data_IF_670244190164
#
_entry.id   IF_670244190164
#
_cell.length_a   1.000
_cell.length_b   1.000
_cell.length_c   1.000
_cell.angle_alpha   90.00
_cell.angle_beta   90.00
_cell.angle_gamma   90.00
#
_symmetry.space_group_name_H-M   'P 1'
#
loop_
_entity.id
_entity.type
_entity.pdbx_description
1 polymer ?
#
# COMPACT_ATOMS: atom_id res chain seq x y z
N UNK A 1 -11.35 -20.72 11.09
CA UNK A 1 -11.45 -19.42 10.22
C UNK A 1 -11.65 -20.00 8.94
N UNK A 2 -13.16 -19.43 8.25
CA UNK A 2 -13.38 -20.16 6.94
C UNK A 2 -12.22 -19.67 5.77
N UNK A 3 -11.64 -20.32 4.65
CA UNK A 3 -10.69 -19.60 3.84
C UNK A 3 -11.43 -17.97 2.85
N UNK A 4 -13.14 -18.44 2.61
CA UNK A 4 -13.46 -17.29 2.23
C UNK A 4 -13.64 -15.96 3.01
N UNK A 5 -13.72 -15.96 4.43
CA UNK A 5 -13.67 -14.84 4.86
C UNK A 5 -12.06 -14.15 5.50
N UNK A 6 -11.38 -15.10 5.07
CA UNK A 6 -9.42 -14.56 4.70
C UNK A 6 -9.33 -13.72 3.85
N UNK A 7 -9.59 -14.65 2.58
CA UNK A 7 -9.92 -13.74 1.50
C UNK A 7 -10.33 -12.35 1.17
N UNK A 8 -11.84 -12.34 1.68
CA UNK A 8 -12.10 -11.16 1.54
C UNK A 8 -11.95 -10.57 2.43
N UNK A 9 -11.48 -10.37 3.75
CA UNK A 9 -11.25 -9.04 4.69
C UNK A 9 -9.44 -9.36 4.04
N UNK A 10 -8.88 -9.69 3.24
CA UNK A 10 -7.69 -9.12 2.78
C UNK A 10 -7.85 -8.08 1.68
N UNK A 11 -8.48 -8.71 0.73
CA UNK A 11 -9.20 -7.59 -0.61
C UNK A 11 -9.35 -6.51 0.35
N UNK A 12 -10.52 -6.36 1.63
CA UNK A 12 -11.30 -5.10 2.00
C UNK A 12 -9.93 -4.80 2.58
N UNK A 13 -9.05 -4.92 3.17
CA UNK A 13 -7.81 -4.21 3.98
C UNK A 13 -6.89 -3.72 2.93
N UNK A 14 -6.67 -4.54 1.91
CA UNK A 14 -6.09 -4.06 0.42
C UNK A 14 -6.58 -2.27 -0.11
N UNK A 15 -7.63 -2.74 -0.45
CA UNK A 15 -8.22 -1.76 -1.11
C UNK A 15 -8.45 -0.30 0.00
N UNK A 16 -8.87 -0.48 1.65
CA UNK A 16 -8.72 0.69 2.63
C UNK A 16 -7.42 0.96 2.52
N UNK A 17 -6.30 0.22 2.79
CA UNK A 17 -4.83 1.08 2.21
C UNK A 17 -4.64 1.60 0.95
N UNK A 18 -4.95 1.06 0.21
CA UNK A 18 -5.36 2.44 -1.38
C UNK A 18 -5.93 3.36 -1.27
N UNK A 19 -7.28 3.32 -0.63
CA UNK A 19 -8.03 4.44 -0.30
C UNK A 19 -7.19 5.35 0.80
N UNK A 20 -6.44 5.38 1.57
CA UNK A 20 -5.26 6.21 2.53
C UNK A 20 -4.10 6.68 1.52
N UNK A 21 -3.85 5.60 0.89
CA UNK A 21 -2.75 6.42 -0.26
C UNK A 21 -3.32 7.72 -0.86
N UNK A 22 -4.34 7.19 -1.60
CA UNK A 22 -4.82 8.50 -2.45
C UNK A 22 -5.33 9.70 -1.63
N UNK A 23 -6.06 9.01 -1.06
CA UNK A 23 -5.91 10.21 0.13
C UNK A 23 -5.27 11.33 0.36
N UNK A 24 -4.13 10.56 0.87
CA UNK A 24 -2.41 11.74 1.00
C UNK A 24 -2.21 12.15 -0.56
N UNK A 25 -2.35 11.38 -1.34
CA UNK A 25 -2.19 11.63 -2.56
C UNK A 25 -2.61 13.18 -3.18
N UNK A 26 -4.10 13.39 -3.34
CA UNK A 26 -4.69 14.27 -3.05
C UNK A 26 -4.25 15.19 -2.46
N UNK A 27 -4.04 15.18 -1.08
CA UNK A 27 -3.90 16.39 -0.41
C UNK A 27 -2.87 17.14 -0.98
N UNK A 28 -1.56 16.25 -1.76
CA UNK A 28 -0.39 16.85 -2.03
C UNK A 28 -0.39 17.33 -3.53
N UNK A 29 -1.54 17.37 -3.82
CA UNK A 29 -1.93 18.08 -5.19
C UNK A 29 -0.94 17.71 -6.37
N UNK A 30 -0.52 15.98 -6.26
CA UNK A 30 0.26 15.13 -7.60
C UNK A 30 -0.15 15.55 -9.20
N UNK A 31 0.48 15.45 -9.73
CA UNK A 31 0.10 15.81 -10.88
C UNK A 31 -0.46 14.64 -11.37
N UNK A 32 -1.55 14.67 -13.12
CA UNK A 32 -2.21 13.72 -13.44
C UNK A 32 -1.36 12.82 -13.98
N UNK A 33 0.55 12.40 -14.71
CA UNK A 33 0.74 11.14 -14.13
C UNK A 33 1.05 10.51 -13.19
N UNK A 34 1.59 11.41 -12.01
CA UNK A 34 1.96 10.16 -10.62
C UNK A 34 0.54 9.59 -10.12
N UNK A 35 -0.37 10.46 -10.35
CA UNK A 35 -1.83 9.85 -10.36
C UNK A 35 -2.13 8.63 -11.14
N UNK A 36 -1.62 8.44 -12.52
CA UNK A 36 -2.03 7.11 -13.07
C UNK A 36 -0.92 5.90 -12.98
N UNK A 37 0.75 6.49 -12.76
CA UNK A 37 1.04 5.71 -11.91
C UNK A 37 0.35 5.05 -10.53
N UNK A 38 0.40 5.74 -9.58
CA UNK A 38 -0.69 5.04 -8.44
C UNK A 38 -1.35 4.48 -8.37
N UNK A 39 -2.30 4.46 -9.48
CA UNK A 39 -3.62 3.61 -9.82
C UNK A 39 -2.70 2.49 -10.80
N UNK A 40 -2.36 2.27 -11.87
CA UNK A 40 -1.18 1.26 -12.10
C UNK A 40 -0.71 0.53 -11.12
N UNK A 41 0.16 1.05 -9.74
CA UNK A 41 0.35 0.28 -8.67
C UNK A 41 -0.49 -0.50 -8.05
N UNK A 42 -1.49 0.08 -7.64
CA UNK A 42 -2.66 -0.58 -6.71
C UNK A 42 -3.89 -1.20 -7.71
N UNK A 43 -3.45 -1.15 -8.79
CA UNK A 43 -4.30 -2.85 -9.28
C UNK A 43 -2.98 -3.69 -9.39
N UNK A 44 -2.03 -3.58 -9.63
CA UNK A 44 -0.90 -4.63 -9.86
C UNK A 44 -1.11 -5.08 -8.45
N UNK A 45 -1.44 -4.64 -7.24
CA UNK A 45 -1.18 -4.77 -6.22
C UNK A 45 -2.35 -5.87 -5.75
N UNK A 46 -3.66 -5.16 -5.87
CA UNK A 46 -5.15 -5.94 -6.23
C UNK A 46 -4.39 -7.35 -6.20
N UNK A 47 -4.11 -7.28 -8.16
CA UNK A 47 -4.08 -8.76 -9.00
C UNK A 47 -2.75 -10.05 -8.01
N UNK A 48 -2.30 -9.51 -7.60
CA UNK A 48 -1.42 -9.88 -6.65
C UNK A 48 -1.80 -10.71 -5.74
N UNK A 49 -2.84 -9.95 -4.76
CA UNK A 49 -3.54 -10.76 -3.47
C UNK A 49 -4.45 -11.32 -4.26
N UNK A 50 -4.99 -11.20 -5.45
CA UNK A 50 -6.02 -12.22 -6.35
C UNK A 50 -5.22 -13.22 -6.38
N UNK A 51 -3.57 -13.72 -7.49
CA UNK A 51 -3.17 -14.35 -8.40
C UNK A 51 -1.75 -15.46 -7.68
N UNK A 52 -0.88 -14.30 -6.91
CA UNK A 52 0.42 -14.50 -7.68
C UNK A 52 0.75 -14.91 -5.61
N UNK A 53 0.17 -15.14 -4.91
CA UNK A 53 0.23 -15.58 -3.64
C UNK A 53 1.97 -15.37 -3.24
N UNK A 54 2.56 -14.27 -3.42
CA UNK A 54 3.94 -14.07 -3.48
C UNK A 54 4.59 -13.44 -2.52
N UNK A 55 5.19 -13.76 -1.71
CA UNK A 55 5.62 -12.70 -0.27
C UNK A 55 7.01 -11.52 -1.18
N UNK A 56 7.46 -12.21 -1.49
CA UNK A 56 8.86 -11.34 -2.09
C UNK A 56 7.89 -10.10 -2.82
N UNK A 57 7.09 -10.29 -4.46
CA UNK A 57 6.20 -9.69 -4.80
C UNK A 57 5.39 -8.52 -3.89
N UNK A 58 4.88 -8.92 -2.75
CA UNK A 58 4.74 -8.21 -2.13
C UNK A 58 4.85 -6.84 -1.40
N UNK A 59 6.26 -7.56 -1.18
CA UNK A 59 7.19 -6.18 -0.65
C UNK A 59 7.91 -5.22 -1.12
N UNK A 60 7.58 -5.89 -3.02
CA UNK A 60 7.60 -5.22 -4.39
C UNK A 60 7.23 -3.72 -3.96
N UNK A 61 5.80 -4.27 -4.12
CA UNK A 61 4.53 -3.36 -4.56
C UNK A 61 4.19 -2.63 -3.06
N UNK A 62 4.53 -3.11 -1.83
CA UNK A 62 4.79 -2.29 -0.73
C UNK A 62 5.78 -1.01 -0.83
N UNK A 63 6.40 -1.43 -1.47
CA UNK A 63 7.59 -0.14 -1.40
C UNK A 63 7.35 0.80 -2.67
N UNK A 64 6.73 0.34 -3.63
CA UNK A 64 6.47 1.22 -4.93
C UNK A 64 5.57 2.99 -4.48
N UNK A 65 4.90 2.60 -3.79
CA UNK A 65 4.13 4.21 -3.55
C UNK A 65 4.99 5.14 -3.21
N UNK A 66 6.19 4.92 -2.21
CA UNK A 66 7.51 5.76 -2.28
C UNK A 66 8.15 6.04 -3.24
N UNK A 67 8.14 5.34 -4.18
CA UNK A 67 8.71 5.74 -5.66
C UNK A 67 8.08 7.04 -5.95
N UNK A 68 6.97 6.90 -5.97
CA UNK A 68 6.16 8.23 -6.40
C UNK A 68 5.71 9.37 -5.41
N UNK A 69 5.61 8.95 -4.46
CA UNK A 69 5.47 10.02 -3.35
C UNK A 69 6.71 10.55 -2.75
N UNK A 70 7.73 9.64 -2.66
CA UNK A 70 9.13 10.05 -2.13
C UNK A 70 9.32 11.31 -2.32
N UNK A 71 9.59 11.49 -3.86
CA UNK A 71 10.02 12.37 -4.65
C UNK A 71 9.13 13.79 -4.39
N UNK A 72 8.29 13.98 -4.10
CA UNK A 72 6.71 15.03 -4.08
C UNK A 72 7.05 15.27 -2.74
N UNK A 73 7.26 14.24 -1.64
CA UNK A 73 7.42 14.88 -0.15
C UNK A 73 8.62 16.11 -0.28
N UNK A 74 9.76 15.47 -0.71
CA UNK A 74 11.00 15.64 -1.27
C UNK A 74 11.35 17.38 -1.82
N UNK A 75 10.34 17.64 -2.79
CA UNK A 75 10.19 18.79 -3.42
C UNK A 75 9.61 19.89 -2.68
N UNK A 76 8.50 19.15 -2.18
CA UNK A 76 7.55 20.18 -0.96
C UNK A 76 7.90 20.71 0.29
N UNK A 77 9.16 19.75 0.19
CA UNK A 77 10.22 20.33 1.84
C UNK A 77 11.24 21.15 1.26
N UNK A 78 11.70 21.02 -0.30
CA UNK A 78 12.66 21.82 -0.64
C UNK A 78 12.12 23.29 -0.97
N UNK A 79 10.99 23.00 -1.72
CA UNK A 79 10.51 24.51 -2.02
C UNK A 79 10.09 25.65 -1.06
N UNK A 80 9.05 24.82 0.31
CA UNK A 80 8.88 25.51 1.19
C UNK A 80 8.77 24.67 3.00
N UNK A 81 10.03 24.76 3.41
CA UNK A 81 10.78 24.31 4.29
C UNK A 81 10.25 24.18 6.09
N UNK A 82 8.58 24.76 5.85
CA UNK A 82 7.72 25.26 6.98
C UNK A 82 7.79 24.37 8.21
N UNK A 83 7.76 24.10 9.16
CA UNK A 83 7.53 23.32 10.30
C UNK A 83 5.63 22.37 10.06
N UNK A 84 5.35 23.59 9.30
CA UNK A 84 3.64 22.88 8.85
C UNK A 84 4.07 22.25 8.44
N UNK A 85 4.54 22.16 6.84
CA UNK A 85 4.88 20.84 5.42
C UNK A 85 5.96 19.88 6.02
N UNK A 86 6.95 19.97 6.87
CA UNK A 86 7.77 18.61 7.97
C UNK A 86 6.59 18.12 8.30
N UNK A 87 6.04 18.83 9.45
CA UNK A 87 4.65 17.64 9.98
C UNK A 87 3.81 17.13 9.06
N UNK A 88 3.04 17.59 7.94
CA UNK A 88 2.48 17.13 7.23
C UNK A 88 2.96 15.89 6.46
N UNK A 89 4.24 16.31 5.80
CA UNK A 89 4.88 14.63 5.18
C UNK A 89 5.29 13.81 6.09
N UNK A 90 5.72 14.06 7.55
CA UNK A 90 5.89 13.01 8.29
C UNK A 90 4.62 12.37 8.91
N UNK A 91 3.80 12.87 9.16
CA UNK A 91 2.47 12.32 9.64
C UNK A 91 1.88 10.90 8.20
N UNK A 92 2.18 12.20 6.75
CA UNK A 92 1.75 11.21 6.12
C UNK A 92 2.34 9.84 5.66
N UNK A 93 3.79 9.92 5.89
CA UNK A 93 4.65 9.30 5.79
C UNK A 93 3.82 7.93 6.80
N UNK A 94 3.79 8.19 8.08
CA UNK A 94 3.56 7.24 8.93
C UNK A 94 2.20 6.67 9.06
N UNK A 95 1.45 7.34 8.45
CA UNK A 95 0.02 6.69 7.67
C UNK A 95 0.20 5.78 6.51
N UNK A 96 0.64 5.97 5.97
CA UNK A 96 0.97 5.32 4.38
C UNK A 96 1.87 3.84 5.26
N UNK A 97 2.93 3.90 6.13
CA UNK A 97 3.48 3.09 6.53
C UNK A 97 2.51 2.27 7.66
N UNK A 98 1.57 2.49 8.26
CA UNK A 98 1.11 2.02 9.64
C UNK A 98 -0.04 1.09 8.51
N UNK A 99 -0.75 1.64 7.50
CA UNK A 99 -1.79 0.90 6.36
C UNK A 99 -0.98 -0.35 5.44
N UNK A 100 0.51 0.26 5.58
CA UNK A 100 1.19 -0.97 4.54
C UNK A 100 1.47 -2.09 5.59
N UNK A 101 1.93 -2.14 6.43
CA UNK A 101 2.39 -2.82 8.00
C UNK A 101 0.52 -3.56 8.48
N UNK A 102 -0.60 -2.72 8.30
CA UNK A 102 -1.60 -3.72 8.63
C UNK A 102 -2.09 -4.55 7.49
N UNK A 103 -1.80 -4.39 6.34
CA UNK A 103 -1.89 -5.07 5.35
C UNK A 103 -1.19 -6.11 5.19
N UNK A 104 0.12 -5.96 5.06
CA UNK A 104 0.73 -6.92 5.18
C UNK A 104 0.82 -8.17 6.22
N UNK A 105 0.19 -7.84 7.16
CA UNK A 105 -0.06 -8.81 8.35
C UNK A 105 -1.14 -9.75 8.21
N UNK A 106 -2.00 -9.09 7.56
CA UNK A 106 -3.15 -10.23 6.89
C UNK A 106 -3.23 -10.99 5.82
N UNK A 107 -1.98 -10.11 5.02
CA UNK A 107 -1.63 -11.18 3.83
C UNK A 107 -0.97 -11.81 4.34
N UNK A 108 -0.02 -12.34 5.49
CA UNK A 108 0.92 -13.13 5.92
C UNK A 108 0.01 -14.49 6.41
N UNK A 109 -1.26 -13.91 7.02
CA UNK A 109 -2.00 -14.59 7.33
C UNK A 109 -2.67 -15.60 6.40
N UNK A 110 -3.27 -14.78 5.30
CA UNK A 110 -3.79 -15.33 4.17
C UNK A 110 -2.63 -16.96 3.48
N UNK A 111 -1.74 -15.96 3.32
CA UNK A 111 -0.50 -17.05 2.57
C UNK A 111 -0.44 -18.14 3.51
N UNK A 112 0.03 -18.66 4.90
CA UNK A 112 0.16 -19.31 5.80
C UNK A 112 -1.11 -20.59 5.87
N UNK A 113 -2.14 -20.03 5.44
CA UNK A 113 -3.42 -20.59 5.41
C UNK A 113 -3.58 -21.49 3.84
N UNK A 114 -2.92 -20.69 2.73
CA UNK A 114 -2.85 -21.12 1.36
C UNK A 114 -1.87 -22.17 1.17
N UNK A 115 -0.58 -21.95 2.74
CA UNK A 115 0.58 -23.37 2.57
C UNK A 115 0.09 -24.59 3.52
N UNK A 116 -0.55 -24.41 3.99
CA UNK A 116 -0.61 -24.94 5.23
C UNK A 116 -1.95 -26.05 4.32
N UNK A 117 -2.88 -25.59 3.56
CA UNK A 117 -3.77 -26.34 2.85
C UNK A 117 -2.90 -27.41 1.69
N UNK A 118 -2.09 -26.78 1.24
CA UNK A 118 -1.10 -27.13 0.03
C UNK A 118 -0.19 -28.65 0.77
N UNK A 119 -0.12 -28.08 2.52
CA UNK A 119 0.60 -29.24 3.05
C UNK A 119 -0.06 -30.52 3.56
N UNK A 120 -1.54 -30.49 3.35
CA UNK A 120 -2.53 -31.27 3.58
C UNK A 120 -3.32 -32.22 2.67
N UNK A 121 -2.86 -31.77 1.56
CA UNK A 121 -3.10 -32.64 0.17
C UNK A 121 -1.86 -33.26 -0.68
#
# INVERSE_FOLDING_TARGET
>A
MNGFMLYTNNLLINLIKWLVIFTISGTLNINMADTIILIIISAIDLILLLLLKNEMLKNIVNIAPYWVLGPIFQMTLIEEASISNITKTILALVIIIVAQIFEYMNYKKLLRYYIGEKNEK
#
